data_IF_938608205803
#
_entry.id   IF_938608205803
#
_cell.length_a   1.000
_cell.length_b   1.000
_cell.length_c   1.000
_cell.angle_alpha   90.00
_cell.angle_beta   90.00
_cell.angle_gamma   90.00
#
_symmetry.space_group_name_H-M   'P 1'
#
loop_
_entity.id
_entity.type
_entity.pdbx_description
1 polymer ?
#
# COMPACT_ATOMS: atom_id res chain seq x y z
N UNK A 1 16.68 27.42 5.68
CA UNK A 1 16.72 26.86 6.97
C UNK A 1 16.71 25.22 5.87
N UNK A 2 17.37 24.80 6.04
CA UNK A 2 17.12 22.91 5.72
C UNK A 2 16.30 22.61 6.77
N UNK A 3 14.99 22.00 5.66
CA UNK A 3 14.23 21.40 6.17
C UNK A 3 14.42 19.60 6.06
N UNK A 4 14.79 19.33 6.90
CA UNK A 4 15.21 18.07 7.45
C UNK A 4 14.65 17.53 8.02
N UNK A 5 14.12 16.04 8.15
CA UNK A 5 12.71 15.40 8.96
C UNK A 5 13.23 16.02 10.27
N UNK A 6 12.06 16.07 11.29
CA UNK A 6 11.90 16.18 12.15
C UNK A 6 12.61 14.48 12.71
N UNK A 7 13.15 14.54 14.05
CA UNK A 7 13.58 13.34 14.51
C UNK A 7 12.40 12.15 14.70
N UNK A 8 11.12 13.32 14.51
CA UNK A 8 9.76 12.23 15.35
C UNK A 8 9.01 12.28 13.96
N UNK A 9 9.17 12.63 12.66
CA UNK A 9 8.41 12.40 11.50
C UNK A 9 9.25 10.86 10.68
N UNK A 10 8.50 9.88 11.92
CA UNK A 10 9.05 8.73 11.21
C UNK A 10 7.69 7.69 10.31
N UNK A 11 7.81 7.99 8.98
CA UNK A 11 6.66 7.52 7.99
C UNK A 11 6.31 6.25 8.51
N UNK A 12 5.59 5.75 8.53
CA UNK A 12 4.88 4.22 8.83
C UNK A 12 5.38 3.10 6.95
N UNK A 13 5.07 3.82 6.69
CA UNK A 13 5.55 3.33 4.75
C UNK A 13 7.18 2.71 5.16
N UNK A 14 7.47 4.09 5.08
CA UNK A 14 9.19 3.51 5.20
C UNK A 14 9.30 2.66 6.51
N UNK A 15 9.03 2.86 7.76
CA UNK A 15 9.24 1.61 8.36
C UNK A 15 8.77 0.03 8.26
N UNK A 16 7.41 0.35 7.73
CA UNK A 16 7.02 -1.07 7.02
C UNK A 16 7.75 -1.80 5.52
N UNK A 17 8.26 -0.61 5.49
CA UNK A 17 9.07 -1.19 3.84
C UNK A 17 10.75 -1.84 4.67
N UNK A 18 11.29 -1.14 5.53
CA UNK A 18 12.29 -1.60 6.19
C UNK A 18 12.02 -2.86 7.19
N UNK A 19 11.13 -3.05 7.56
CA UNK A 19 11.07 -4.42 8.15
C UNK A 19 10.51 -5.30 7.19
N UNK A 20 10.44 -5.11 6.12
CA UNK A 20 10.66 -6.39 4.87
C UNK A 20 11.74 -6.58 4.69
N UNK A 21 13.16 -5.99 5.05
CA UNK A 21 14.51 -6.69 4.70
C UNK A 21 14.89 -7.30 5.93
N UNK A 22 14.66 -6.33 7.46
CA UNK A 22 15.22 -6.82 8.81
C UNK A 22 14.24 -7.88 9.00
N UNK A 23 12.75 -7.96 8.74
CA UNK A 23 12.42 -9.22 9.88
C UNK A 23 11.63 -8.99 11.02
N UNK A 24 10.76 -9.81 11.64
CA UNK A 24 10.46 -9.71 12.93
C UNK A 24 11.54 -10.44 13.81
N UNK A 25 12.17 -9.72 14.64
CA UNK A 25 13.24 -9.81 15.92
C UNK A 25 12.62 -9.03 16.96
N UNK A 26 13.79 -9.27 18.20
CA UNK A 26 13.77 -8.45 19.13
C UNK A 26 13.78 -7.24 18.84
N UNK A 27 15.28 -6.84 18.17
CA UNK A 27 14.95 -5.04 18.26
C UNK A 27 14.14 -4.25 17.14
N UNK A 28 12.97 -5.10 16.48
CA UNK A 28 12.63 -4.44 15.30
C UNK A 28 11.04 -4.79 16.20
N UNK A 29 10.79 -5.44 17.09
CA UNK A 29 9.36 -5.29 18.26
C UNK A 29 8.93 -3.84 18.52
N UNK A 30 9.54 -3.11 18.69
CA UNK A 30 9.35 -1.15 19.59
C UNK A 30 8.62 -0.68 18.06
N UNK A 31 9.28 -0.91 16.77
CA UNK A 31 8.87 -0.40 15.34
C UNK A 31 7.77 -0.86 14.88
N UNK A 32 7.41 -2.14 15.23
CA UNK A 32 6.11 -3.58 14.56
C UNK A 32 4.73 -3.15 15.62
N UNK A 33 5.33 -2.65 17.22
CA UNK A 33 4.24 -2.50 18.07
C UNK A 33 3.61 -0.97 17.68
N UNK A 34 5.08 -0.15 17.36
CA UNK A 34 4.38 1.27 17.14
C UNK A 34 3.62 1.23 15.82
N UNK A 35 3.98 0.83 14.37
CA UNK A 35 2.75 0.70 13.58
C UNK A 35 1.83 0.19 13.73
N UNK A 36 1.94 -1.10 14.55
CA UNK A 36 0.50 -1.97 14.93
C UNK A 36 -0.31 -0.72 15.49
N UNK A 37 -0.15 -0.21 17.13
CA UNK A 37 -1.10 0.50 17.81
C UNK A 37 -1.60 1.89 16.76
N UNK A 38 -0.44 2.71 15.65
CA UNK A 38 -0.97 3.95 14.97
C UNK A 38 -2.15 3.30 14.20
N UNK A 39 -1.69 1.71 13.64
CA UNK A 39 -3.32 1.72 12.95
C UNK A 39 -4.04 1.60 12.97
N UNK A 40 -4.02 0.63 14.21
CA UNK A 40 -5.65 0.22 15.08
C UNK A 40 -6.16 1.87 15.70
N UNK A 41 -5.42 2.95 16.29
CA UNK A 41 -5.57 4.18 17.09
C UNK A 41 -6.53 4.82 15.87
N UNK A 42 -6.33 4.81 14.50
CA UNK A 42 -6.90 5.56 13.53
C UNK A 42 -6.78 7.53 13.71
N UNK A 43 -5.16 6.98 14.34
CA UNK A 43 -4.74 8.71 14.31
C UNK A 43 -3.81 9.17 12.97
N UNK A 44 -4.53 10.27 12.45
CA UNK A 44 -3.64 11.05 11.77
C UNK A 44 -1.93 10.29 11.35
N UNK A 45 -1.51 10.07 10.98
CA UNK A 45 0.25 9.69 10.27
C UNK A 45 0.81 10.28 9.29
N UNK A 46 2.15 10.60 9.37
CA UNK A 46 2.72 10.70 8.56
C UNK A 46 2.59 10.19 7.26
N UNK A 47 2.62 11.19 6.02
CA UNK A 47 2.80 10.39 4.84
C UNK A 47 3.62 11.39 3.81
N UNK A 48 4.57 11.50 3.88
CA UNK A 48 5.42 13.06 3.66
C UNK A 48 6.02 12.17 1.87
N UNK A 49 6.45 11.11 1.74
CA UNK A 49 6.97 10.59 0.69
C UNK A 49 5.69 9.64 0.00
N UNK A 50 4.31 9.25 0.48
CA UNK A 50 3.58 8.68 0.00
C UNK A 50 2.36 9.90 -0.39
N UNK A 51 1.66 9.70 -1.35
CA UNK A 51 0.33 10.92 -2.20
C UNK A 51 -0.77 9.98 -1.02
N UNK A 52 -0.69 8.51 -0.73
CA UNK A 52 -2.20 8.17 -0.29
C UNK A 52 -1.67 7.21 0.79
N UNK A 53 -2.83 6.60 1.61
CA UNK A 53 -2.43 5.61 2.61
C UNK A 53 -2.66 4.39 1.94
N UNK A 54 -2.93 4.35 0.79
CA UNK A 54 -2.93 2.44 0.43
C UNK A 54 -1.76 2.26 0.20
N UNK A 55 -0.74 2.85 -0.47
CA UNK A 55 0.80 2.93 -0.16
C UNK A 55 1.26 2.16 0.93
N UNK A 56 0.95 2.85 2.27
CA UNK A 56 1.39 2.48 3.55
C UNK A 56 0.83 1.22 4.25
N UNK A 57 -0.68 1.01 3.32
CA UNK A 57 -1.49 -0.43 3.39
C UNK A 57 -0.29 -1.13 2.54
N UNK A 58 -0.13 -1.25 1.39
CA UNK A 58 0.68 -1.84 0.58
C UNK A 58 2.23 -2.36 1.49
N UNK A 59 2.35 -1.14 2.01
CA UNK A 59 4.18 -1.92 2.75
C UNK A 59 4.08 -2.95 3.38
N UNK A 60 2.63 -2.39 4.78
CA UNK A 60 2.61 -3.03 6.18
C UNK A 60 2.22 -4.52 5.17
N UNK A 61 1.01 -4.78 4.38
CA UNK A 61 0.93 -6.31 4.07
C UNK A 61 1.84 -7.06 3.16
N UNK A 62 2.93 -5.96 2.39
CA UNK A 62 4.03 -6.87 1.66
C UNK A 62 4.73 -7.22 2.87
N UNK A 63 5.48 -6.24 3.91
CA UNK A 63 6.09 -6.95 5.24
C UNK A 63 5.54 -8.00 5.98
N UNK A 64 4.17 -7.93 6.02
CA UNK A 64 3.16 -9.39 6.74
C UNK A 64 3.40 -10.20 5.69
N UNK A 65 3.45 -10.25 4.56
CA UNK A 65 3.31 -11.73 3.72
C UNK A 65 4.86 -12.33 3.88
N UNK A 66 5.91 -11.45 3.95
CA UNK A 66 7.20 -11.66 3.54
C UNK A 66 7.97 -12.16 4.82
N UNK A 67 7.77 -11.38 5.94
CA UNK A 67 8.91 -11.13 7.14
C UNK A 67 8.30 -10.89 8.36
N UNK A 68 6.88 -10.49 8.47
CA UNK A 68 6.47 -9.92 10.02
C UNK A 68 4.79 -10.24 9.97
N UNK A 69 5.29 -11.64 10.94
CA UNK A 69 4.05 -12.05 11.36
C UNK A 69 3.00 -11.88 12.02
N UNK A 70 3.89 -10.18 13.09
CA UNK A 70 2.66 -10.11 13.60
C UNK A 70 1.79 -8.87 13.12
N UNK A 71 1.83 -8.37 11.94
CA UNK A 71 0.83 -7.68 11.04
C UNK A 71 -0.20 -8.48 10.98
N UNK A 72 -0.42 -9.78 11.18
CA UNK A 72 -1.36 -10.29 11.09
C UNK A 72 -2.62 -10.11 11.66
N UNK A 73 -2.42 -9.07 13.34
CA UNK A 73 -3.33 -8.48 13.95
C UNK A 73 -4.22 -7.56 13.35
N UNK A 74 -3.34 -6.75 12.19
CA UNK A 74 -4.15 -5.31 11.80
C UNK A 74 -4.57 -5.99 10.76
N UNK A 75 -5.37 -7.33 10.05
CA UNK A 75 -6.40 -7.92 8.99
C UNK A 75 -7.51 -7.57 8.93
N UNK A 76 -8.18 -7.51 10.59
CA UNK A 76 -9.56 -7.15 10.68
C UNK A 76 -9.49 -5.35 10.58
N UNK A 77 -8.55 -4.60 11.05
CA UNK A 77 -8.65 -3.39 10.86
C UNK A 77 -8.14 -2.74 9.32
N UNK A 78 -7.69 -3.53 8.33
CA UNK A 78 -7.44 -3.43 7.24
C UNK A 78 -8.54 -3.68 5.97
N UNK A 79 -9.27 -4.89 6.66
CA UNK A 79 -10.72 -5.31 5.57
C UNK A 79 -11.64 -3.69 5.97
N UNK A 80 -12.06 -3.72 7.03
CA UNK A 80 -12.92 -2.02 7.22
C UNK A 80 -12.22 -1.28 6.69
N UNK A 81 -11.17 -0.73 6.58
CA UNK A 81 -10.58 0.68 5.71
C UNK A 81 -10.49 0.19 4.29
N UNK A 82 -10.81 -0.91 4.01
CA UNK A 82 -10.22 -1.41 2.49
C UNK A 82 -11.89 -1.12 1.64
N UNK A 83 -13.05 -1.38 2.44
CA UNK A 83 -14.47 -1.58 2.19
C UNK A 83 -14.66 0.03 1.97
N UNK A 84 -14.13 1.38 2.43
CA UNK A 84 -14.46 2.20 2.74
C UNK A 84 -13.67 3.10 1.02
N UNK A 85 -12.33 2.41 1.40
CA UNK A 85 -11.24 3.05 -0.09
C UNK A 85 -11.74 2.64 -0.88
N UNK A 86 -12.11 1.52 -1.38
CA UNK A 86 -12.30 1.12 -2.59
C UNK A 86 -13.78 1.88 -3.16
N UNK A 87 -14.55 2.04 -2.82
CA UNK A 87 -15.53 3.16 -3.22
C UNK A 87 -15.65 4.41 -3.00
N UNK A 88 -14.14 4.35 -2.81
CA UNK A 88 -13.84 6.28 -3.25
C UNK A 88 -12.91 6.30 -4.30
N UNK A 89 -12.40 5.03 -5.09
CA UNK A 89 -11.23 4.84 -6.19
C UNK A 89 -11.99 5.30 -7.44
N UNK A 90 -11.36 6.36 -8.23
CA UNK A 90 -11.88 6.66 -9.66
C UNK A 90 -10.41 5.71 -10.54
N UNK A 91 -10.50 4.62 -11.43
CA UNK A 91 -9.93 3.84 -11.75
C UNK A 91 -10.06 4.45 -13.12
N UNK A 92 -10.00 5.54 -13.62
CA UNK A 92 -9.79 6.71 -14.67
C UNK A 92 -8.41 7.48 -14.01
N UNK A 93 -8.15 8.32 -13.07
CA UNK A 93 -7.25 8.27 -12.14
C UNK A 93 -6.12 7.93 -11.41
N UNK A 94 -6.85 7.08 -10.83
CA UNK A 94 -7.03 6.25 -9.22
C UNK A 94 -6.20 4.83 -10.08
N UNK A 95 -5.61 4.28 -11.24
CA UNK A 95 -5.37 3.09 -11.47
C UNK A 95 -4.44 2.36 -10.42
N UNK A 96 -2.93 3.54 -10.27
CA UNK A 96 -2.01 3.04 -9.64
C UNK A 96 -2.17 2.52 -8.20
N UNK A 97 -3.23 3.10 -7.83
CA UNK A 97 -4.02 2.86 -6.46
C UNK A 97 -4.42 1.73 -6.07
N UNK A 98 -5.19 1.47 -7.13
CA UNK A 98 -6.25 0.26 -6.97
C UNK A 98 -5.32 -1.01 -7.46
N UNK A 99 -4.20 -1.36 -7.99
CA UNK A 99 -3.14 -2.54 -8.33
C UNK A 99 -2.76 -2.52 -6.60
N UNK A 100 -2.05 -1.58 -6.50
CA UNK A 100 -1.85 -1.08 -5.06
C UNK A 100 -2.60 -2.05 -3.92
N UNK A 101 -3.72 -1.32 -3.94
CA UNK A 101 -5.17 -1.78 -3.15
C UNK A 101 -5.44 -3.38 -3.40
N UNK A 102 -5.48 -3.85 -4.40
CA UNK A 102 -5.50 -5.14 -4.84
C UNK A 102 -4.22 -6.24 -4.35
N UNK A 103 -3.20 -5.54 -4.42
CA UNK A 103 -2.27 -6.57 -4.09
C UNK A 103 -2.27 -6.68 -2.43
N UNK A 104 -2.12 -5.23 -1.93
CA UNK A 104 -2.57 -5.45 -0.39
C UNK A 104 -3.50 -6.81 0.21
N UNK A 105 -4.65 -6.82 -0.72
CA UNK A 105 -5.97 -7.93 -0.07
C UNK A 105 -5.29 -8.80 -0.39
N UNK A 106 -4.16 -9.33 -1.20
CA UNK A 106 -3.47 -10.89 -1.55
C UNK A 106 -2.52 -10.61 -0.24
N UNK A 107 -1.55 -9.76 -0.30
CA UNK A 107 -0.73 -9.90 0.93
C UNK A 107 -1.17 -10.18 2.38
N UNK A 108 -2.40 -9.83 2.84
CA UNK A 108 -3.18 -9.66 3.76
C UNK A 108 -3.80 -11.51 3.90
N UNK A 109 -3.67 -11.99 3.08
CA UNK A 109 -4.12 -13.29 3.20
C UNK A 109 -6.10 -13.48 2.79
N UNK A 110 -6.41 -11.87 2.32
CA UNK A 110 -7.93 -11.63 1.34
C UNK A 110 -8.51 -11.77 0.37
N UNK A 111 -7.71 -12.35 -0.66
CA UNK A 111 -8.06 -11.91 -2.08
C UNK A 111 -9.71 -11.16 -2.18
N UNK A 112 -10.27 -12.35 -1.24
CA UNK A 112 -11.86 -12.33 -2.04
C UNK A 112 -12.64 -10.90 -1.60
N UNK A 113 -11.77 -10.16 -0.55
CA UNK A 113 -12.74 -8.92 -0.52
C UNK A 113 -12.33 -7.89 -1.94
N UNK A 114 -11.53 -8.29 -2.26
CA UNK A 114 -11.14 -7.44 -3.31
C UNK A 114 -11.36 -8.09 -5.06
N UNK A 115 -12.48 -8.98 -5.26
CA UNK A 115 -12.90 -9.85 -6.38
C UNK A 115 -13.46 -8.68 -7.21
N UNK A 116 -14.10 -7.84 -6.52
CA UNK A 116 -14.97 -6.83 -7.51
C UNK A 116 -14.06 -5.84 -7.77
N UNK A 117 -12.88 -5.67 -7.11
CA UNK A 117 -11.61 -4.55 -7.73
C UNK A 117 -11.68 -5.01 -8.91
N UNK A 118 -10.99 -7.06 -8.71
CA UNK A 118 -10.05 -7.12 -10.00
C UNK A 118 -10.74 -7.47 -11.08
N UNK A 119 -12.10 -7.91 -11.01
CA UNK A 119 -12.57 -7.48 -12.42
C UNK A 119 -12.84 -5.88 -12.93
N UNK A 120 -13.02 -5.31 -12.30
CA UNK A 120 -12.84 -3.78 -13.22
C UNK A 120 -11.60 -3.34 -13.29
N UNK A 121 -10.51 -3.84 -13.11
CA UNK A 121 -9.06 -3.88 -13.19
C UNK A 121 -8.79 -4.58 -14.45
N UNK A 122 -9.60 -5.74 -14.43
CA UNK A 122 -9.16 -6.83 -15.94
C UNK A 122 -10.29 -5.75 -17.10
N UNK A 123 -11.83 -5.39 -17.15
CA UNK A 123 -11.97 -4.95 -17.69
C UNK A 123 -11.67 -3.46 -18.43
N UNK A 124 -11.04 -2.58 -17.37
CA UNK A 124 -10.31 -1.13 -17.37
C UNK A 124 -8.96 -1.77 -18.36
N UNK A 125 -8.80 -2.98 -18.03
CA UNK A 125 -7.00 -2.66 -18.94
C UNK A 125 -6.98 -3.25 -20.14
N UNK A 126 -8.22 -4.20 -20.58
CA UNK A 126 -8.31 -4.79 -21.64
C UNK A 126 -9.25 -3.72 -22.27
N UNK A 127 -9.72 -2.55 -22.16
CA UNK A 127 -10.22 -1.69 -22.81
C UNK A 127 -9.50 -0.49 -23.48
N UNK A 128 -7.90 -0.33 -23.19
CA UNK A 128 -6.97 0.37 -23.42
C UNK A 128 -6.71 1.62 -22.34
N UNK A 129 -7.09 1.08 -21.37
CA UNK A 129 -6.46 2.16 -20.69
C UNK A 129 -5.04 2.48 -20.49
N UNK A 130 -5.18 4.04 -20.97
CA UNK A 130 -3.56 4.27 -20.97
C UNK A 130 -3.03 4.27 -19.28
N UNK A 131 -2.09 3.65 -18.69
CA UNK A 131 -1.37 3.50 -17.51
C UNK A 131 -1.36 5.12 -17.08
N UNK A 132 -1.78 5.36 -16.30
CA UNK A 132 -1.26 7.17 -15.90
C UNK A 132 -0.07 6.95 -15.33
N UNK A 133 0.89 7.81 -15.46
CA UNK A 133 2.05 8.07 -14.12
C UNK A 133 1.30 8.11 -12.93
N UNK A 134 2.20 7.22 -11.68
CA UNK A 134 1.79 7.60 -10.70
C UNK A 134 2.99 9.12 -9.93
N UNK A 135 1.85 9.37 -9.04
CA UNK A 135 3.14 11.01 -8.66
C UNK A 135 3.51 10.65 -7.60
N UNK A 136 4.55 10.82 -7.22
CA UNK A 136 4.89 10.82 -5.51
C UNK A 136 5.24 12.42 -5.14
N UNK A 137 4.23 12.73 -4.68
CA UNK A 137 3.68 14.26 -4.00
C UNK A 137 4.19 14.28 -2.51
N UNK A 138 5.12 15.25 -2.53
CA UNK A 138 5.43 16.05 -1.66
C UNK A 138 4.47 16.89 -0.89
N UNK A 139 3.83 17.03 -0.16
CA UNK A 139 3.06 17.87 0.49
C UNK A 139 3.34 19.41 0.47
N UNK A 140 4.82 19.34 0.77
CA UNK A 140 5.40 20.55 0.88
C UNK A 140 6.40 20.97 -0.26
N UNK A 141 6.51 20.49 -1.17
CA UNK A 141 7.59 20.67 -2.17
C UNK A 141 6.52 20.64 -3.43
N UNK A 142 6.33 21.63 -4.75
CA UNK A 142 6.18 21.71 -5.95
C UNK A 142 6.89 20.18 -6.78
N UNK A 143 7.43 18.97 -6.18
CA UNK A 143 7.45 18.43 -6.86
C UNK A 143 7.25 16.91 -7.11
N UNK A 144 6.43 16.39 -8.46
CA UNK A 144 6.19 15.63 -8.60
C UNK A 144 7.00 15.04 -9.78
N UNK A 145 7.27 13.43 -8.64
CA UNK A 145 8.01 12.27 -9.27
C UNK A 145 6.99 11.70 -9.96
N UNK A 146 7.24 10.84 -11.32
CA UNK A 146 5.99 9.77 -11.83
C UNK A 146 7.03 9.02 -12.51
N UNK A 147 6.68 7.42 -12.67
CA UNK A 147 7.20 7.06 -13.10
C UNK A 147 5.92 5.47 -13.83
N UNK A 148 6.00 5.51 -14.91
CA UNK A 148 5.10 4.64 -15.73
C UNK A 148 5.59 3.15 -15.69
N UNK A 149 6.99 3.19 -15.01
CA UNK A 149 7.46 1.45 -15.07
C UNK A 149 6.94 0.76 -13.87
N UNK A 150 7.16 2.18 -12.70
CA UNK A 150 6.04 1.84 -10.93
C UNK A 150 5.14 1.11 -11.29
N UNK A 151 3.98 1.72 -12.22
CA UNK A 151 2.46 1.30 -12.53
C UNK A 151 2.29 -0.03 -13.22
N UNK A 152 3.52 0.01 -13.85
CA UNK A 152 3.48 -1.06 -14.96
C UNK A 152 3.77 -2.79 -14.05
N UNK A 153 4.91 -2.15 -12.71
CA UNK A 153 5.09 -3.16 -12.16
C UNK A 153 3.95 -3.64 -10.91
N UNK A 154 3.65 -2.87 -10.49
CA UNK A 154 2.18 -2.99 -9.76
C UNK A 154 1.48 -4.01 -10.80
N UNK A 155 0.81 -3.69 -12.05
CA UNK A 155 -0.27 -4.27 -12.76
C UNK A 155 0.68 -5.91 -12.83
N UNK A 156 1.75 -6.01 -13.28
CA UNK A 156 2.04 -7.54 -13.50
C UNK A 156 2.01 -8.25 -11.95
N UNK A 157 2.44 -7.59 -11.14
CA UNK A 157 2.31 -8.05 -9.73
C UNK A 157 1.19 -8.59 -9.52
N UNK A 158 -0.18 -7.35 -9.99
CA UNK A 158 -1.59 -7.81 -9.72
C UNK A 158 -1.82 -9.28 -10.97
N UNK A 159 -1.57 -8.88 -11.79
CA UNK A 159 -1.62 -10.33 -12.67
C UNK A 159 -1.34 -11.78 -12.30
N UNK A 160 0.04 -11.65 -11.53
CA UNK A 160 1.09 -12.69 -10.79
C UNK A 160 -0.50 -13.04 -9.33
N UNK A 161 -0.50 -12.29 -8.54
CA UNK A 161 -1.21 -12.51 -7.44
C UNK A 161 -2.63 -13.19 -7.82
N UNK A 162 -3.19 -12.11 -8.96
CA UNK A 162 -4.66 -13.15 -9.37
C UNK A 162 -4.89 -14.37 -9.89
N UNK A 163 -3.36 -14.63 -10.22
CA UNK A 163 -2.95 -16.04 -11.18
C UNK A 163 -3.05 -16.89 -9.80
N UNK A 164 -2.27 -16.65 -8.81
CA UNK A 164 -2.24 -17.49 -7.70
C UNK A 164 -3.26 -17.75 -6.76
N UNK A 165 -4.79 -17.22 -7.42
CA UNK A 165 -5.80 -17.24 -6.55
C UNK A 165 -6.65 -17.97 -7.13
N UNK A 166 -6.49 -17.40 -8.34
CA UNK A 166 -7.33 -18.72 -9.43
C UNK A 166 -6.77 -19.35 -10.30
N UNK A 167 -5.92 -20.05 -10.07
CA UNK A 167 -5.64 -21.31 -10.72
C UNK A 167 -6.27 -22.66 -9.61
#
# INVERSE_FOLDING_TARGET
QSGFLHKDDVEVAVMANTLLYLGEKENTKATINHIIDTMKGGQPYAMHFYASDVFVWYHIARARHYSVNSFTGLQETFIAWFKQKEQTLDLKTDLPLAFALYNSAFYFGVPQIAENLLRKLIDGTVNGANFPYHYFTSKDRNYNAGSAALTLSWYAETLQNALCVYK
#
